data_IF_871992935520
#
_entry.id   IF_871992935520
#
_cell.length_a   1.000
_cell.length_b   1.000
_cell.length_c   1.000
_cell.angle_alpha   90.00
_cell.angle_beta   90.00
_cell.angle_gamma   90.00
#
_symmetry.space_group_name_H-M   'P 1'
#
loop_
_entity.id
_entity.type
_entity.pdbx_description
1 polymer ?
#
# COMPACT_ATOMS: atom_id res chain seq x y z
N UNK A 1 -11.37 29.56 -7.57
CA UNK A 1 -10.48 28.22 -7.36
C UNK A 1 -9.46 28.00 -8.89
N UNK A 2 -8.42 28.40 -8.63
CA UNK A 2 -7.39 28.21 -9.48
C UNK A 2 -6.24 27.05 -9.69
N UNK A 3 -6.65 27.14 -11.06
CA UNK A 3 -5.73 25.21 -11.49
C UNK A 3 -4.89 25.74 -11.79
N UNK A 4 -3.40 25.01 -11.40
CA UNK A 4 -2.30 25.05 -11.99
C UNK A 4 -2.33 24.28 -13.22
N UNK A 5 -1.50 24.41 -14.35
CA UNK A 5 -0.99 23.29 -15.36
C UNK A 5 -0.26 22.17 -15.02
N UNK A 6 -0.12 21.71 -14.56
CA UNK A 6 1.26 20.67 -14.40
C UNK A 6 1.22 19.86 -15.79
N UNK A 7 2.74 19.82 -16.40
CA UNK A 7 3.18 19.60 -17.68
C UNK A 7 3.78 18.03 -17.36
N UNK A 8 3.64 17.32 -17.63
CA UNK A 8 4.41 15.85 -17.27
C UNK A 8 4.93 15.89 -18.22
N UNK A 9 6.64 15.48 -18.19
CA UNK A 9 6.99 15.75 -19.29
C UNK A 9 8.24 14.36 -19.22
N UNK A 10 8.29 13.12 -19.79
CA UNK A 10 8.73 11.77 -19.18
C UNK A 10 9.70 11.28 -20.48
N UNK A 11 10.94 11.88 -20.33
CA UNK A 11 12.71 11.65 -20.46
C UNK A 11 13.25 10.52 -20.18
N UNK A 12 13.68 9.70 -20.52
CA UNK A 12 14.53 8.39 -20.28
C UNK A 12 13.99 7.97 -18.95
N UNK A 13 12.61 7.19 -18.67
CA UNK A 13 12.22 7.10 -17.29
C UNK A 13 11.39 7.56 -16.25
N UNK A 14 12.08 9.16 -16.23
CA UNK A 14 12.05 10.06 -15.26
C UNK A 14 10.95 10.81 -16.30
N UNK A 15 9.95 11.31 -14.89
CA UNK A 15 8.87 11.75 -14.93
C UNK A 15 9.05 13.21 -14.12
N UNK A 16 8.93 14.13 -15.26
CA UNK A 16 9.05 15.66 -14.79
C UNK A 16 8.37 16.27 -14.71
N UNK A 17 7.74 16.49 -13.69
CA UNK A 17 6.47 17.68 -13.22
C UNK A 17 6.78 18.91 -13.69
N UNK A 18 6.55 20.02 -14.64
CA UNK A 18 6.53 21.15 -14.50
C UNK A 18 5.28 21.61 -14.25
N UNK A 19 5.37 22.61 -13.20
CA UNK A 19 4.06 23.76 -13.22
C UNK A 19 4.24 24.59 -13.96
N UNK A 20 3.80 24.76 -15.30
CA UNK A 20 3.41 26.27 -15.95
C UNK A 20 3.32 26.94 -15.13
N UNK A 21 4.02 28.00 -14.67
CA UNK A 21 3.54 29.06 -13.97
C UNK A 21 2.82 30.18 -15.47
N UNK A 22 1.83 30.59 -15.38
CA UNK A 22 1.30 31.62 -15.66
C UNK A 22 2.56 32.99 -16.04
N UNK A 23 3.28 33.12 -17.48
CA UNK A 23 3.81 34.63 -17.23
C UNK A 23 2.95 35.85 -17.40
N UNK A 24 2.40 36.09 -16.24
CA UNK A 24 1.91 37.57 -16.31
C UNK A 24 2.26 38.34 -14.48
N UNK A 25 3.14 38.82 -14.67
CA UNK A 25 3.03 40.63 -14.17
C UNK A 25 2.05 40.83 -12.95
N UNK A 26 2.75 40.80 -12.14
CA UNK A 26 2.06 41.37 -10.90
C UNK A 26 2.54 41.07 -9.83
N UNK A 27 3.49 42.12 -8.76
CA UNK A 27 3.59 41.74 -7.35
C UNK A 27 2.55 41.74 -6.64
N UNK A 28 2.68 40.49 -6.06
CA UNK A 28 1.87 39.89 -5.34
C UNK A 28 1.43 38.59 -5.24
N UNK A 29 1.76 37.54 -3.92
CA UNK A 29 1.76 36.52 -4.14
C UNK A 29 2.33 35.12 -4.34
N UNK A 30 4.37 34.92 -3.86
CA UNK A 30 4.91 33.93 -4.02
C UNK A 30 3.84 33.04 -3.04
N UNK A 31 2.83 33.19 -2.71
CA UNK A 31 2.47 31.90 -1.30
C UNK A 31 2.09 30.90 -1.97
N UNK A 32 1.29 30.77 -3.20
CA UNK A 32 1.14 29.72 -4.02
C UNK A 32 2.19 28.49 -4.07
N UNK A 33 4.12 28.76 -4.48
CA UNK A 33 4.58 27.94 -4.43
C UNK A 33 5.64 27.91 -3.54
N UNK A 34 5.47 28.66 -2.31
CA UNK A 34 6.03 28.34 -0.90
C UNK A 34 5.32 27.28 -0.02
N UNK A 35 4.17 27.33 -0.01
CA UNK A 35 3.39 25.87 -0.15
C UNK A 35 3.38 24.66 -0.08
N UNK A 36 3.93 24.52 -1.46
CA UNK A 36 4.04 23.53 -2.61
C UNK A 36 4.97 22.51 -1.77
N UNK A 37 5.84 23.25 -0.90
CA UNK A 37 7.03 22.27 -0.37
C UNK A 37 6.70 21.22 0.83
N UNK A 38 5.58 21.74 1.11
CA UNK A 38 5.70 20.39 2.60
C UNK A 38 4.66 19.37 2.32
N UNK A 39 3.55 19.59 1.37
CA UNK A 39 2.79 18.95 1.34
C UNK A 39 2.22 18.27 0.23
N UNK A 40 1.87 16.66 0.18
CA UNK A 40 2.09 15.60 -1.07
C UNK A 40 0.52 16.33 -1.94
N UNK A 41 0.09 16.46 -2.89
CA UNK A 41 -0.42 16.85 -3.97
C UNK A 41 -0.85 16.03 -4.81
N UNK A 42 -2.78 15.76 -4.54
CA UNK A 42 -2.93 14.84 -5.60
C UNK A 42 -3.40 15.24 -6.86
N UNK A 43 -2.91 14.63 -8.01
CA UNK A 43 -3.30 15.04 -9.24
C UNK A 43 -4.43 14.09 -9.59
N UNK A 44 -5.33 13.97 -9.81
CA UNK A 44 -6.51 13.47 -10.27
C UNK A 44 -6.42 13.21 -11.99
N UNK A 45 -6.66 12.07 -12.62
CA UNK A 45 -6.26 12.07 -13.83
C UNK A 45 -7.81 11.64 -14.09
N UNK A 46 -8.18 12.21 -15.23
CA UNK A 46 -9.65 11.95 -16.26
C UNK A 46 -9.11 10.24 -16.83
N UNK A 47 -10.03 9.60 -16.14
CA UNK A 47 -9.80 7.88 -16.74
C UNK A 47 -8.81 7.18 -15.95
N UNK A 48 -7.88 7.66 -15.10
CA UNK A 48 -7.21 6.57 -14.37
C UNK A 48 -7.07 7.13 -12.70
N UNK A 49 -6.20 6.40 -12.22
CA UNK A 49 -6.15 6.50 -10.87
C UNK A 49 -5.57 7.71 -10.34
N UNK A 50 -6.23 8.54 -9.16
CA UNK A 50 -5.09 9.47 -8.74
C UNK A 50 -3.77 8.92 -8.57
N UNK A 51 -2.80 10.29 -8.96
CA UNK A 51 -1.11 10.29 -8.65
C UNK A 51 -1.25 10.94 -7.36
N UNK A 52 0.02 10.51 -6.57
CA UNK A 52 0.42 11.85 -5.25
C UNK A 52 2.09 12.33 -5.75
N UNK A 53 1.54 13.32 -5.86
CA UNK A 53 3.27 14.38 -6.62
C UNK A 53 4.00 14.78 -4.87
N UNK A 54 5.31 14.22 -4.22
CA UNK A 54 5.53 14.87 -3.14
C UNK A 54 7.22 15.20 -3.35
N UNK A 55 7.79 15.96 -3.08
CA UNK A 55 9.31 15.88 -3.03
C UNK A 55 10.10 15.05 -2.86
N UNK A 56 11.33 14.65 -3.92
CA UNK A 56 11.88 13.39 -4.34
C UNK A 56 12.27 13.12 -2.66
N UNK A 57 12.61 14.37 -2.05
CA UNK A 57 13.52 14.07 -0.35
C UNK A 57 12.47 13.41 0.20
N UNK A 58 11.24 14.19 0.72
CA UNK A 58 10.29 13.11 1.30
C UNK A 58 10.33 11.50 1.06
N UNK A 59 10.01 11.77 -0.35
CA UNK A 59 9.62 10.02 -0.82
C UNK A 59 11.02 9.94 -0.24
N UNK A 60 12.03 9.83 -0.19
CA UNK A 60 13.28 8.93 0.43
C UNK A 60 13.04 8.77 1.53
N UNK A 61 12.75 10.22 2.62
CA UNK A 61 12.31 10.17 3.70
C UNK A 61 10.98 8.72 4.56
N UNK A 62 10.38 8.69 3.48
CA UNK A 62 9.07 7.58 3.52
C UNK A 62 9.65 6.19 3.32
N UNK A 63 10.55 6.30 2.27
CA UNK A 63 11.29 4.82 2.37
C UNK A 63 12.23 4.66 3.74
N UNK A 64 13.14 5.61 3.95
CA UNK A 64 14.08 5.24 5.31
C UNK A 64 13.01 5.06 6.53
N UNK A 65 12.19 5.71 6.43
CA UNK A 65 11.09 5.23 7.86
C UNK A 65 10.33 4.01 7.62
N UNK A 66 9.85 3.20 6.37
CA UNK A 66 9.17 2.17 6.28
C UNK A 66 10.15 1.33 6.60
N UNK A 67 11.85 1.36 6.14
CA UNK A 67 12.88 0.55 5.75
C UNK A 67 13.32 0.01 7.36
N UNK A 68 13.54 1.56 8.69
CA UNK A 68 13.76 1.19 10.03
C UNK A 68 12.61 0.55 10.96
N UNK A 69 10.99 0.69 10.11
CA UNK A 69 9.77 0.31 11.03
C UNK A 69 10.11 -1.65 10.28
N UNK A 70 10.34 -1.59 9.15
CA UNK A 70 10.43 -3.26 8.72
C UNK A 70 11.52 -3.63 9.71
N UNK A 71 12.54 -2.92 9.83
CA UNK A 71 14.10 -3.74 10.40
C UNK A 71 13.69 -4.29 12.00
N UNK A 72 13.00 -3.20 12.87
CA UNK A 72 12.40 -3.29 14.13
C UNK A 72 11.13 -4.26 14.34
N UNK A 73 10.43 -4.21 13.28
CA UNK A 73 9.43 -5.30 12.84
C UNK A 73 9.99 -7.18 13.23
N UNK A 74 11.33 -6.77 12.41
CA UNK A 74 11.78 -7.77 12.19
C UNK A 74 12.95 -8.51 13.48
N UNK A 75 13.61 -7.36 13.84
CA UNK A 75 14.06 -7.87 15.05
C UNK A 75 13.40 -8.10 16.11
N UNK A 76 11.51 -7.49 16.47
CA UNK A 76 10.93 -8.15 17.58
C UNK A 76 10.72 -9.62 17.33
N UNK A 77 10.32 -10.08 16.54
CA UNK A 77 10.33 -11.63 15.87
C UNK A 77 11.16 -12.83 16.22
N UNK A 78 12.42 -11.82 15.74
CA UNK A 78 13.61 -12.69 15.75
C UNK A 78 14.06 -12.63 17.86
N UNK A 79 13.38 -11.73 18.42
CA UNK A 79 13.40 -11.68 19.85
C UNK A 79 13.11 -13.15 20.77
N UNK A 80 12.56 -13.94 19.70
CA UNK A 80 11.96 -15.17 20.64
C UNK A 80 10.75 -15.29 21.35
N UNK A 81 10.67 -13.96 21.69
CA UNK A 81 9.02 -13.86 22.42
C UNK A 81 7.52 -13.77 21.42
N UNK A 82 7.19 -15.02 21.06
CA UNK A 82 6.16 -15.18 20.57
C UNK A 82 4.80 -14.58 21.05
N UNK A 83 4.76 -14.62 22.25
CA UNK A 83 3.33 -14.25 23.00
C UNK A 83 3.64 -12.65 22.55
N UNK A 84 4.51 -11.85 22.63
CA UNK A 84 4.40 -10.02 22.78
C UNK A 84 4.49 -10.46 21.12
N UNK A 85 5.08 -10.54 20.34
CA UNK A 85 4.67 -10.87 19.07
C UNK A 85 3.27 -10.66 18.48
N UNK A 86 2.84 -11.72 19.10
CA UNK A 86 1.26 -11.98 19.17
C UNK A 86 0.40 -10.51 19.75
N UNK A 87 0.54 -10.11 21.19
CA UNK A 87 0.07 -9.45 21.31
C UNK A 87 0.20 -7.66 20.36
N UNK A 88 1.47 -8.08 19.94
CA UNK A 88 1.60 -6.34 18.75
C UNK A 88 0.78 -6.91 17.84
N UNK A 89 0.40 -8.09 17.73
CA UNK A 89 -0.19 -7.81 16.11
C UNK A 89 -1.33 -7.78 16.64
N UNK A 90 -2.18 -8.38 17.56
CA UNK A 90 -3.65 -8.29 17.88
C UNK A 90 -4.08 -7.03 18.14
N UNK A 91 -3.37 -5.67 18.51
CA UNK A 91 -3.07 -4.42 18.82
C UNK A 91 -2.74 -3.83 17.51
N UNK A 92 -2.22 -4.10 16.97
CA UNK A 92 -2.05 -3.21 15.50
C UNK A 92 -3.24 -3.76 14.25
N UNK A 93 -3.63 -5.06 14.29
CA UNK A 93 -4.44 -5.32 13.49
C UNK A 93 -5.50 -5.97 13.74
N UNK A 94 -6.29 -4.99 14.72
CA UNK A 94 -7.75 -5.78 15.58
C UNK A 94 -8.32 -7.22 14.88
N UNK A 95 -9.22 -7.03 13.75
CA UNK A 95 -9.53 -8.10 12.73
C UNK A 95 -8.99 -9.52 13.10
N UNK A 96 -7.68 -9.52 13.59
CA UNK A 96 -6.83 -11.09 13.69
C UNK A 96 -7.22 -12.17 14.30
N UNK A 97 -8.35 -11.21 15.33
CA UNK A 97 -8.80 -12.13 16.20
C UNK A 97 -10.08 -12.91 15.92
N UNK A 98 -10.47 -12.81 14.63
CA UNK A 98 -11.51 -14.08 14.11
C UNK A 98 -10.13 -14.53 13.21
N UNK A 99 -9.47 -15.21 13.32
CA UNK A 99 -7.93 -16.03 12.69
C UNK A 99 -7.97 -17.17 14.17
N UNK A 100 -7.73 -18.26 13.55
CA UNK A 100 -6.94 -19.09 14.47
C UNK A 100 -5.34 -18.75 14.71
N UNK A 101 -4.44 -19.31 15.37
CA UNK A 101 -3.32 -19.31 16.23
C UNK A 101 -2.74 -19.51 15.14
N UNK A 102 -2.82 -20.54 13.95
CA UNK A 102 -1.68 -20.71 13.13
C UNK A 102 -2.19 -20.07 11.97
N UNK A 103 -3.49 -19.31 11.20
CA UNK A 103 -3.31 -18.39 10.25
C UNK A 103 -3.02 -16.54 10.90
N UNK A 104 -3.16 -16.58 12.20
CA UNK A 104 -2.06 -15.50 13.13
C UNK A 104 -0.75 -15.33 12.37
N UNK A 105 0.01 -16.71 12.83
CA UNK A 105 1.42 -17.05 12.60
C UNK A 105 1.87 -16.90 10.76
N UNK A 106 1.25 -17.38 10.10
CA UNK A 106 1.06 -17.67 8.49
C UNK A 106 0.75 -15.97 8.06
N UNK A 107 -0.24 -15.05 8.80
CA UNK A 107 -0.11 -13.70 8.31
C UNK A 107 0.53 -13.03 8.75
N UNK A 108 2.04 -13.11 10.03
CA UNK A 108 3.05 -12.55 10.59
C UNK A 108 4.08 -12.56 9.25
N UNK A 109 4.23 -14.51 8.99
CA UNK A 109 5.23 -14.83 8.26
C UNK A 109 4.60 -14.25 7.04
N UNK A 110 3.54 -14.07 6.43
CA UNK A 110 4.02 -13.54 4.95
C UNK A 110 3.87 -11.92 5.36
N UNK A 111 3.47 -10.96 6.11
CA UNK A 111 3.54 -9.29 5.81
C UNK A 111 5.04 -9.20 6.28
N UNK A 112 6.28 -9.74 6.94
CA UNK A 112 6.98 -9.74 6.98
C UNK A 112 7.82 -9.90 5.66
N UNK A 113 7.32 -10.90 4.81
CA UNK A 113 8.16 -11.21 4.03
C UNK A 113 7.62 -9.99 2.45
N UNK A 114 6.55 -9.74 2.77
CA UNK A 114 6.24 -8.83 2.09
C UNK A 114 6.72 -7.25 1.83
N UNK A 115 7.01 -6.93 3.51
CA UNK A 115 7.50 -6.02 3.85
C UNK A 115 9.30 -5.97 3.38
N UNK A 116 9.89 -6.77 3.82
CA UNK A 116 11.43 -7.08 2.93
C UNK A 116 10.93 -6.78 1.85
N UNK A 117 10.18 -7.51 1.19
CA UNK A 117 10.25 -7.49 -0.82
C UNK A 117 9.60 -5.99 -1.05
N UNK A 118 8.72 -5.31 -0.54
CA UNK A 118 8.23 -4.32 -0.82
C UNK A 118 9.58 -2.73 -0.18
N UNK A 119 10.41 -3.11 0.34
CA UNK A 119 11.58 -2.10 0.93
C UNK A 119 13.01 -2.39 0.18
N UNK A 120 12.71 -3.58 -0.57
CA UNK A 120 14.17 -3.71 -1.33
C UNK A 120 13.76 -3.34 -2.54
N UNK A 121 12.04 -2.98 -3.24
CA UNK A 121 11.89 -2.72 -4.18
C UNK A 121 11.20 -1.19 -4.75
N UNK A 122 11.70 -0.58 -3.54
CA UNK A 122 10.80 0.49 -3.12
C UNK A 122 9.04 0.84 -3.72
N UNK A 123 8.64 -0.16 -3.29
CA UNK A 123 7.51 -0.56 -3.56
C UNK A 123 6.31 -1.16 -2.44
N UNK A 124 5.36 0.00 -1.96
CA UNK A 124 4.59 -0.39 -0.87
C UNK A 124 3.28 -1.50 -1.31
N UNK A 125 2.84 -1.68 -2.82
CA UNK A 125 2.02 -2.50 -3.02
C UNK A 125 2.41 -3.98 -2.14
N UNK A 126 3.22 -4.61 -2.23
CA UNK A 126 3.24 -6.06 -1.89
C UNK A 126 2.61 -6.02 -0.41
N UNK A 127 2.92 -5.54 0.48
CA UNK A 127 2.58 -5.58 1.95
C UNK A 127 1.17 -4.99 2.15
N UNK A 128 0.83 -4.00 1.26
CA UNK A 128 -0.87 -3.67 1.20
C UNK A 128 -1.75 -4.82 0.99
N UNK A 129 -1.11 -5.17 -0.19
CA UNK A 129 -1.90 -6.26 -0.55
C UNK A 129 -2.05 -7.91 0.56
N UNK A 130 -0.80 -7.76 1.13
CA UNK A 130 -1.00 -9.06 1.91
C UNK A 130 -2.02 -8.81 2.94
N UNK A 131 -1.84 -7.54 3.63
CA UNK A 131 -2.96 -7.18 4.27
C UNK A 131 -4.34 -7.29 3.72
N UNK A 132 -5.19 -6.69 2.67
CA UNK A 132 -6.21 -6.59 2.31
C UNK A 132 -6.42 -8.10 1.89
N UNK A 133 -5.34 -8.83 1.47
CA UNK A 133 -5.83 -10.49 1.57
C UNK A 133 -6.05 -11.15 2.08
N UNK A 134 -5.45 -11.04 3.49
CA UNK A 134 -5.87 -11.41 4.96
C UNK A 134 -7.19 -10.86 5.20
N UNK A 135 -7.62 -9.35 5.34
CA UNK A 135 -8.99 -8.95 5.60
C UNK A 135 -10.12 -9.60 4.73
N UNK A 136 -9.45 -9.94 3.48
CA UNK A 136 -11.01 -10.85 2.67
C UNK A 136 -11.51 -12.20 3.33
N UNK A 137 -10.25 -12.78 3.86
CA UNK A 137 -10.25 -14.35 4.34
C UNK A 137 -10.90 -13.69 5.89
N UNK A 138 -10.65 -12.92 6.75
CA UNK A 138 -11.28 -12.21 7.65
C UNK A 138 -12.77 -11.98 7.45
N UNK A 139 -12.90 -11.42 6.41
CA UNK A 139 -14.98 -10.71 6.22
C UNK A 139 -15.62 -12.20 5.94
N UNK A 140 -15.08 -13.44 5.10
CA UNK A 140 -15.71 -14.44 5.37
C UNK A 140 -15.71 -15.13 6.36
N UNK A 141 -14.87 -15.15 7.25
CA UNK A 141 -15.22 -15.45 8.81
C UNK A 141 -16.24 -14.66 9.66
N UNK A 142 -16.05 -13.61 9.23
CA UNK A 142 -17.05 -12.63 9.96
C UNK A 142 -18.95 -12.65 9.53
N UNK A 143 -18.63 -13.32 8.28
CA UNK A 143 -19.87 -13.58 7.77
C UNK A 143 -20.15 -15.36 7.83
N UNK A 144 -21.02 -16.07 8.64
CA UNK A 144 -21.29 -17.05 8.55
C UNK A 144 -21.55 -17.96 8.09
N UNK A 145 -22.70 -17.31 6.97
CA UNK A 145 -23.65 -17.23 5.55
C UNK A 145 -22.69 -17.54 4.31
N UNK A 146 -21.67 -16.34 4.61
CA UNK A 146 -20.66 -16.81 3.42
C UNK A 146 -19.79 -17.71 3.58
N UNK A 147 -18.96 -18.13 4.94
CA UNK A 147 -18.49 -19.58 5.16
C UNK A 147 -19.05 -20.35 4.90
N UNK A 148 -20.58 -20.73 5.38
CA UNK A 148 -20.93 -21.82 4.79
C UNK A 148 -21.40 -22.30 3.55
N UNK A 149 -20.84 -20.91 2.49
CA UNK A 149 -21.51 -21.14 1.07
C UNK A 149 -19.90 -21.53 0.16
N UNK A 150 -19.08 -20.98 1.14
CA UNK A 150 -17.90 -21.12 0.51
C UNK A 150 -16.83 -22.38 0.85
N UNK A 151 -17.20 -23.04 2.13
CA UNK A 151 -16.85 -24.35 2.64
C UNK A 151 -18.11 -25.47 2.09
N UNK A 152 -19.21 -25.43 1.50
CA UNK A 152 -19.87 -25.98 0.75
C UNK A 152 -19.07 -26.96 0.10
N UNK A 153 -19.23 -28.39 -0.55
CA UNK A 153 -18.39 -29.06 -1.56
C UNK A 153 -19.07 -28.34 -2.87
N UNK A 154 -18.06 -27.80 -3.57
CA UNK A 154 -18.18 -27.61 -5.16
C UNK A 154 -18.85 -28.66 -5.98
N UNK A 155 -19.43 -28.37 -6.87
CA UNK A 155 -20.16 -29.06 -7.18
C UNK A 155 -19.96 -30.13 -8.57
N UNK A 156 -18.16 -29.98 -8.66
CA UNK A 156 -17.41 -30.93 -9.54
C UNK A 156 -16.51 -30.42 -9.91
N UNK A 157 -15.47 -31.15 -10.38
CA UNK A 157 -14.59 -30.26 -10.93
C UNK A 157 -14.89 -30.15 -12.52
N UNK A 158 -14.87 -28.93 -12.37
CA UNK A 158 -15.85 -27.97 -13.53
C UNK A 158 -14.89 -28.21 -14.80
N UNK A 159 -14.25 -29.58 -15.22
CA UNK A 159 -13.30 -29.24 -16.30
C UNK A 159 -12.19 -28.82 -16.43
N UNK A 160 -11.29 -29.16 -17.37
CA UNK A 160 -10.33 -28.37 -17.63
C UNK A 160 -10.24 -27.00 -18.68
N UNK A 161 -9.61 -26.10 -17.66
CA UNK A 161 -9.75 -24.72 -18.09
C UNK A 161 -8.70 -24.55 -19.39
N UNK A 162 -9.64 -24.36 -20.55
CA UNK A 162 -9.20 -24.22 -21.90
C UNK A 162 -7.67 -23.20 -21.75
N UNK A 163 -6.81 -23.55 -22.03
CA UNK A 163 -5.68 -22.78 -22.82
C UNK A 163 -6.43 -21.48 -23.40
N UNK A 164 -6.14 -19.51 -23.05
CA UNK A 164 -6.20 -18.92 -23.85
C UNK A 164 -6.03 -18.85 -24.91
N UNK A 165 -6.84 -18.26 -26.11
CA UNK A 165 -6.37 -17.93 -27.48
C UNK A 165 -5.77 -17.05 -27.18
N UNK A 166 -4.31 -16.52 -28.34
CA UNK A 166 -3.24 -15.63 -28.23
C UNK A 166 -3.88 -14.71 -29.56
#
# INVERSE_FOLDING_TARGET
MQSALVGLEVEGGLVRASVLGYPEQGEGDTVGVAAIRARPLRVTRRGGEDLVLMTAVRAEQEREVLAAATAMVDALLHSGDGALVRKVVAAAFPWVSYLSGEEVADFVDELIASLRAGSSMDNPAPPARTIQTWLHTVEVYADPELARILSAPSKGDFGAVPVPEL
#
